data_IF_798205675990
#
_entry.id   IF_798205675990
#
_cell.length_a   1.000
_cell.length_b   1.000
_cell.length_c   1.000
_cell.angle_alpha   90.00
_cell.angle_beta   90.00
_cell.angle_gamma   90.00
#
_symmetry.space_group_name_H-M   'P 1'
#
loop_
_entity.id
_entity.type
_entity.pdbx_description
1 polymer ?
#
# COMPACT_ATOMS: atom_id res chain seq x y z
N UNK A 1 9.33 87.23 10.13
CA UNK A 1 8.26 87.43 9.06
C UNK A 1 8.74 85.91 8.16
N UNK A 2 7.27 85.39 7.89
CA UNK A 2 7.23 83.74 6.94
C UNK A 2 7.96 82.70 7.10
N UNK A 3 7.21 82.08 8.16
CA UNK A 3 7.12 80.46 8.07
C UNK A 3 7.16 79.70 6.98
N UNK A 4 7.91 79.14 6.90
CA UNK A 4 7.59 77.52 5.98
C UNK A 4 7.15 76.10 6.48
N UNK A 5 6.42 76.11 6.61
CA UNK A 5 5.60 74.82 6.74
C UNK A 5 5.65 73.65 6.42
N UNK A 6 5.78 72.76 7.06
CA UNK A 6 5.82 71.04 6.18
C UNK A 6 5.05 70.68 5.93
N UNK A 7 4.63 70.00 4.69
CA UNK A 7 3.82 69.02 4.18
C UNK A 7 4.34 67.55 4.22
N UNK A 8 3.24 67.10 5.18
CA UNK A 8 2.79 65.49 4.95
C UNK A 8 4.04 64.64 4.45
N UNK A 9 5.06 63.87 5.30
CA UNK A 9 5.27 62.36 5.13
C UNK A 9 3.71 61.42 5.15
N UNK A 10 3.97 60.93 3.90
CA UNK A 10 3.19 59.56 3.59
C UNK A 10 3.76 58.33 4.46
N UNK A 11 2.78 57.70 5.16
CA UNK A 11 2.68 56.21 5.59
C UNK A 11 3.38 55.42 5.00
N UNK A 12 4.50 54.84 5.50
CA UNK A 12 5.11 53.95 4.68
C UNK A 12 5.18 52.54 6.03
N UNK A 13 4.39 51.49 6.44
CA UNK A 13 4.10 50.76 7.22
C UNK A 13 4.92 49.43 6.76
N UNK A 14 5.78 49.53 7.41
CA UNK A 14 6.96 48.23 7.40
C UNK A 14 6.55 47.30 8.02
N UNK A 15 5.70 46.98 7.48
CA UNK A 15 5.26 45.16 8.27
C UNK A 15 6.69 44.22 8.66
N UNK A 16 6.97 44.47 9.89
CA UNK A 16 7.79 43.42 10.43
C UNK A 16 7.19 42.38 10.56
N UNK A 17 7.02 41.39 9.47
CA UNK A 17 6.64 39.65 9.37
C UNK A 17 7.75 39.53 10.15
N UNK A 18 7.46 38.91 11.28
CA UNK A 18 7.75 37.99 12.43
C UNK A 18 8.28 36.53 11.97
N UNK A 19 9.49 36.39 11.52
CA UNK A 19 10.30 35.40 11.02
C UNK A 19 10.13 34.44 12.44
N UNK A 20 9.20 34.14 12.91
CA UNK A 20 8.95 33.08 13.93
C UNK A 20 9.04 31.64 13.00
N UNK A 21 10.45 31.49 12.90
CA UNK A 21 11.25 29.66 12.37
C UNK A 21 10.23 29.24 13.55
N UNK A 22 9.47 28.97 13.17
CA UNK A 22 8.65 27.26 13.85
C UNK A 22 9.41 26.24 13.36
N UNK A 23 10.08 25.88 14.18
CA UNK A 23 10.60 24.37 14.45
C UNK A 23 10.02 23.58 14.38
N UNK A 24 8.75 23.64 13.13
CA UNK A 24 8.16 22.39 12.82
C UNK A 24 9.15 21.04 12.78
N UNK A 25 9.41 20.40 13.89
CA UNK A 25 9.46 19.05 13.39
C UNK A 25 8.71 18.46 12.49
N UNK A 26 9.34 18.24 11.26
CA UNK A 26 9.06 17.35 10.78
C UNK A 26 7.90 16.24 10.76
N UNK A 27 6.95 16.11 11.18
CA UNK A 27 5.72 15.47 11.30
C UNK A 27 5.49 14.79 9.97
N UNK A 28 5.62 13.65 9.83
CA UNK A 28 5.56 12.78 8.61
C UNK A 28 4.17 12.62 7.80
N UNK A 29 4.16 14.33 7.30
CA UNK A 29 2.43 14.53 6.96
C UNK A 29 3.01 13.87 5.26
N UNK A 30 2.76 12.35 4.96
CA UNK A 30 2.85 11.71 4.03
C UNK A 30 0.99 11.43 4.15
N UNK A 31 0.13 12.25 2.95
CA UNK A 31 -1.33 11.76 3.17
C UNK A 31 -1.63 10.66 2.55
N UNK A 32 -1.53 9.34 3.64
CA UNK A 32 -1.82 8.25 3.11
C UNK A 32 -2.95 7.81 4.43
N UNK A 33 -3.90 7.44 3.88
CA UNK A 33 -5.22 6.51 4.49
C UNK A 33 -5.94 5.61 4.33
N UNK A 34 -6.54 4.79 4.66
CA UNK A 34 -7.29 3.42 4.53
C UNK A 34 -8.49 3.93 3.69
N UNK A 35 -9.26 3.22 3.46
CA UNK A 35 -10.61 3.64 2.80
C UNK A 35 -11.16 3.48 4.05
N UNK A 36 -11.68 3.04 4.76
CA UNK A 36 -12.38 3.15 6.43
C UNK A 36 -11.51 3.33 7.38
N UNK A 37 -12.05 4.26 8.08
CA UNK A 37 -11.85 5.71 9.01
C UNK A 37 -12.57 5.59 10.64
N UNK A 38 -12.14 5.60 11.58
CA UNK A 38 -12.89 5.92 12.85
C UNK A 38 -12.51 7.88 13.68
N UNK A 39 -13.00 8.40 12.68
CA UNK A 39 -13.45 9.63 13.65
C UNK A 39 -12.66 9.80 15.62
N UNK A 40 -12.91 8.61 15.96
CA UNK A 40 -12.57 8.42 17.69
C UNK A 40 -12.59 7.07 17.90
N UNK A 41 -11.84 6.70 18.80
CA UNK A 41 -11.59 5.21 19.51
C UNK A 41 -13.52 5.05 19.82
N UNK A 42 -13.45 3.92 19.43
CA UNK A 42 -15.12 3.74 19.32
C UNK A 42 -15.87 4.50 18.61
N UNK A 43 -15.70 5.12 17.42
CA UNK A 43 -16.96 5.74 16.79
C UNK A 43 -17.07 4.93 15.37
N UNK A 44 -18.22 4.85 14.87
CA UNK A 44 -18.92 4.31 13.74
C UNK A 44 -17.68 4.37 13.32
N UNK A 45 -17.67 3.44 12.09
CA UNK A 45 -16.78 3.95 11.03
C UNK A 45 -17.24 4.09 9.96
N UNK A 46 -16.47 5.03 9.32
CA UNK A 46 -16.83 5.97 8.16
C UNK A 46 -15.70 5.95 6.60
N UNK A 47 -16.41 6.47 5.97
CA UNK A 47 -14.92 6.73 5.14
C UNK A 47 -14.22 7.76 4.69
N UNK A 48 -12.75 7.14 4.93
CA UNK A 48 -11.55 7.73 5.25
C UNK A 48 -11.97 9.38 4.35
N UNK A 49 -11.82 8.84 3.27
CA UNK A 49 -12.71 9.79 1.76
C UNK A 49 -13.64 9.23 1.08
N UNK A 50 -14.14 10.06 0.66
CA UNK A 50 -15.30 10.01 -0.29
C UNK A 50 -14.72 11.01 -1.59
N UNK A 51 -15.17 10.39 -2.43
CA UNK A 51 -15.07 11.21 -4.02
C UNK A 51 -15.70 12.70 -3.88
N UNK A 52 -14.80 13.55 -4.08
CA UNK A 52 -15.34 15.03 -3.63
C UNK A 52 -16.31 15.54 -4.54
N UNK A 53 -16.91 16.17 -4.78
CA UNK A 53 -18.38 16.43 -5.97
C UNK A 53 -17.71 17.37 -6.52
N UNK A 54 -16.49 17.74 -6.82
CA UNK A 54 -16.04 18.34 -7.54
C UNK A 54 -15.04 17.49 -8.13
N UNK A 55 -14.81 16.62 -8.28
CA UNK A 55 -13.82 15.68 -8.65
C UNK A 55 -14.65 14.79 -9.42
N UNK A 56 -14.20 14.60 -10.93
CA UNK A 56 -14.84 14.08 -12.35
C UNK A 56 -14.69 12.86 -11.87
N UNK A 57 -14.75 11.56 -12.38
CA UNK A 57 -15.22 10.15 -12.70
C UNK A 57 -13.69 9.94 -13.84
N UNK A 58 -13.81 10.63 -15.22
CA UNK A 58 -13.69 10.26 -16.21
C UNK A 58 -12.32 11.25 -16.83
N UNK A 59 -12.05 12.27 -15.46
CA UNK A 59 -10.57 12.83 -15.86
C UNK A 59 -10.17 13.64 -15.09
N UNK A 60 -9.34 13.16 -14.06
CA UNK A 60 -9.20 13.91 -12.84
C UNK A 60 -8.36 14.42 -12.79
N UNK A 61 -8.03 15.79 -13.14
CA UNK A 61 -7.09 16.39 -13.19
C UNK A 61 -7.42 18.05 -12.88
N UNK A 62 -8.17 18.27 -12.53
CA UNK A 62 -8.53 20.03 -11.97
C UNK A 62 -7.75 20.36 -10.96
N UNK A 63 -7.06 21.11 -10.67
CA UNK A 63 -6.28 21.58 -9.41
C UNK A 63 -7.08 21.41 -8.39
N UNK A 64 -8.45 22.13 -8.60
CA UNK A 64 -9.38 21.98 -7.22
C UNK A 64 -9.53 20.81 -6.81
N UNK A 65 -9.83 19.51 -8.12
CA UNK A 65 -10.36 18.41 -7.24
C UNK A 65 -8.90 17.75 -6.49
N UNK A 66 -7.60 17.45 -7.04
CA UNK A 66 -6.07 17.38 -6.59
C UNK A 66 -6.30 18.22 -5.00
N UNK A 67 -6.24 19.16 -4.98
CA UNK A 67 -6.04 19.96 -3.69
C UNK A 67 -7.19 19.30 -2.98
N UNK A 68 -8.93 18.89 -3.23
CA UNK A 68 -9.42 18.67 -2.27
C UNK A 68 -9.11 17.30 -2.08
N UNK A 69 -8.91 16.32 -2.94
CA UNK A 69 -8.77 15.02 -2.48
C UNK A 69 -7.58 14.76 -2.02
N UNK A 70 -6.57 15.72 -1.60
CA UNK A 70 -5.18 15.27 -0.73
C UNK A 70 -5.70 16.37 0.59
N UNK A 71 -6.18 17.03 0.81
CA UNK A 71 -7.14 17.78 1.88
C UNK A 71 -7.66 16.41 2.86
N UNK A 72 -8.70 15.82 1.96
CA UNK A 72 -9.36 14.77 2.56
C UNK A 72 -8.20 13.86 3.36
N UNK A 73 -7.17 13.43 2.44
CA UNK A 73 -6.21 11.87 2.89
C UNK A 73 -5.96 12.79 3.78
N UNK A 74 -5.14 13.76 4.02
CA UNK A 74 -4.85 14.36 5.07
C UNK A 74 -5.36 14.72 6.36
N UNK A 75 -6.76 14.83 6.21
CA UNK A 75 -7.35 14.80 7.67
C UNK A 75 -7.92 13.63 7.90
N UNK A 76 -7.81 12.52 7.21
CA UNK A 76 -7.76 10.94 7.15
C UNK A 76 -6.88 10.70 8.37
N UNK A 77 -5.44 10.79 7.32
CA UNK A 77 -4.38 10.18 8.09
C UNK A 77 -4.13 10.86 9.25
N UNK A 78 -4.96 11.63 10.15
CA UNK A 78 -4.52 12.23 11.17
C UNK A 78 -6.09 11.97 12.30
N UNK A 79 -6.59 10.84 11.80
CA UNK A 79 -7.54 10.43 12.94
C UNK A 79 -6.95 9.51 13.61
N UNK A 80 -7.85 9.51 14.67
CA UNK A 80 -6.96 9.03 15.98
C UNK A 80 -7.55 7.61 16.24
N UNK A 81 -8.30 7.23 15.56
CA UNK A 81 -9.48 5.78 15.74
C UNK A 81 -8.52 4.83 15.12
N UNK A 82 -7.69 5.29 14.09
CA UNK A 82 -6.71 4.28 12.93
C UNK A 82 -8.24 4.41 11.76
N UNK A 83 -7.93 3.08 11.04
CA UNK A 83 -8.73 2.66 9.87
C UNK A 83 -7.87 1.25 9.38
N UNK A 84 -8.69 1.15 8.42
CA UNK A 84 -8.53 -0.36 7.84
C UNK A 84 -9.04 -0.14 6.41
N UNK A 85 -8.35 -1.33 5.44
CA UNK A 85 -8.46 -1.20 3.99
C UNK A 85 -9.45 -2.56 3.50
N UNK A 86 -10.40 -2.18 2.95
CA UNK A 86 -11.32 -3.31 2.50
C UNK A 86 -10.97 -3.57 1.75
N UNK A 87 -9.67 -3.01 0.72
CA UNK A 87 -9.30 -3.78 -0.38
C UNK A 87 -8.05 -4.92 0.23
N UNK A 88 -7.09 -4.36 0.92
CA UNK A 88 -6.19 -4.61 1.55
C UNK A 88 -6.49 -6.32 2.74
N UNK A 89 -7.24 -5.68 3.19
CA UNK A 89 -7.98 -6.59 4.87
C UNK A 89 -8.96 -7.49 4.02
N UNK A 90 -10.26 -7.06 4.37
CA UNK A 90 -11.33 -7.65 4.17
C UNK A 90 -11.66 -8.46 2.89
N UNK A 91 -11.09 -7.81 1.64
CA UNK A 91 -11.16 -8.58 0.61
C UNK A 91 -10.30 -9.66 -0.31
N UNK A 92 -9.19 -9.42 0.93
CA UNK A 92 -7.76 -10.20 0.65
C UNK A 92 -8.50 -11.84 1.52
N UNK A 93 -9.37 -11.50 3.01
CA UNK A 93 -9.55 -12.53 3.52
C UNK A 93 -10.68 -13.30 2.55
N UNK A 94 -11.69 -12.74 1.98
CA UNK A 94 -12.70 -13.26 1.57
C UNK A 94 -12.08 -14.65 0.11
N UNK A 95 -11.26 -13.64 -0.55
CA UNK A 95 -10.58 -14.43 -1.83
C UNK A 95 -9.92 -15.58 -0.98
N UNK A 96 -8.51 -15.43 0.34
CA UNK A 96 -7.75 -16.47 0.65
C UNK A 96 -8.78 -17.49 1.34
N UNK A 97 -9.96 -17.27 1.70
CA UNK A 97 -10.99 -18.55 2.01
C UNK A 97 -11.57 -19.25 0.67
N UNK A 98 -12.27 -18.57 -0.09
CA UNK A 98 -12.58 -18.82 -1.51
C UNK A 98 -11.43 -20.18 -2.06
N UNK A 99 -10.09 -19.80 -2.04
CA UNK A 99 -9.25 -20.56 -2.93
C UNK A 99 -8.93 -21.88 -2.23
N UNK A 100 -9.20 -21.37 -0.52
CA UNK A 100 -9.20 -23.01 0.08
C UNK A 100 -8.67 -22.42 1.77
N UNK A 101 -7.69 -21.19 2.22
CA UNK A 101 -7.59 -21.30 3.27
C UNK A 101 -8.32 -21.51 4.38
N UNK A 102 -7.11 -22.01 5.68
CA UNK A 102 -8.32 -22.10 6.53
C UNK A 102 -8.56 -20.62 7.14
N UNK A 103 -9.38 -20.41 8.18
CA UNK A 103 -9.84 -19.10 8.95
C UNK A 103 -8.86 -18.62 9.30
N UNK A 104 -7.74 -19.52 10.01
CA UNK A 104 -6.87 -18.85 10.40
C UNK A 104 -5.79 -18.18 9.84
N UNK A 105 -5.27 -19.09 8.57
CA UNK A 105 -4.12 -18.54 7.70
C UNK A 105 -4.51 -17.74 6.53
N UNK A 106 -6.19 -17.58 5.86
CA UNK A 106 -6.74 -16.30 5.48
C UNK A 106 -6.40 -15.02 6.60
N UNK A 107 -7.15 -15.38 7.96
CA UNK A 107 -7.07 -13.93 8.57
C UNK A 107 -5.73 -13.24 8.68
N UNK A 108 -4.42 -14.11 8.96
CA UNK A 108 -3.11 -13.77 8.81
C UNK A 108 -2.99 -13.86 7.89
N UNK A 109 -2.71 -14.03 6.40
CA UNK A 109 -2.58 -13.17 4.92
C UNK A 109 -3.54 -11.93 5.54
N UNK A 110 -4.53 -11.61 5.45
CA UNK A 110 -5.16 -10.48 5.30
C UNK A 110 -4.91 -9.12 6.39
N UNK A 111 -4.34 -9.65 7.71
CA UNK A 111 -4.10 -9.08 8.69
C UNK A 111 -2.76 -7.96 8.11
N UNK A 112 -1.68 -9.38 7.65
CA UNK A 112 -0.51 -8.58 7.08
C UNK A 112 -0.15 -8.07 5.77
N UNK A 113 -1.21 -8.16 5.02
CA UNK A 113 -1.43 -7.55 4.06
C UNK A 113 -1.83 -5.88 4.41
N UNK A 114 -2.72 -5.66 5.33
CA UNK A 114 -2.77 -4.39 5.91
C UNK A 114 -1.82 -3.50 6.81
N UNK A 115 -1.24 -4.64 7.56
CA UNK A 115 0.05 -4.49 8.60
C UNK A 115 1.11 -3.84 7.88
N UNK A 116 1.50 -3.71 6.62
CA UNK A 116 2.54 -3.68 5.63
C UNK A 116 2.07 -1.99 5.36
N UNK A 117 0.92 -1.40 5.52
CA UNK A 117 0.26 -0.29 5.06
C UNK A 117 0.25 0.56 6.75
N UNK A 118 -0.04 0.19 7.80
CA UNK A 118 0.26 0.65 9.18
C UNK A 118 0.79 0.59 9.91
N UNK A 119 2.23 -0.55 9.48
CA UNK A 119 3.11 -1.31 10.41
C UNK A 119 2.24 -2.14 11.81
N UNK A 120 1.46 -2.28 11.92
CA UNK A 120 0.78 -3.28 12.69
C UNK A 120 -0.87 -3.04 12.55
N UNK A 121 -1.63 -3.87 12.24
CA UNK A 121 -3.04 -4.35 12.81
C UNK A 121 -3.63 -5.15 13.72
N UNK A 122 -4.47 -4.57 13.90
CA UNK A 122 -5.53 -4.78 14.81
C UNK A 122 -6.98 -4.46 14.34
N UNK A 123 -8.30 -6.13 14.41
CA UNK A 123 -9.57 -5.68 13.38
C UNK A 123 -10.33 -5.05 14.83
N UNK A 124 -11.40 -4.47 13.86
CA UNK A 124 -12.00 -3.73 14.55
C UNK A 124 -13.60 -3.85 14.00
N UNK A 125 -14.49 -3.77 14.68
CA UNK A 125 -16.07 -3.87 13.97
C UNK A 125 -16.74 -2.51 13.69
N UNK A 126 -17.34 -2.64 13.33
CA UNK A 126 -18.21 -1.32 12.29
C UNK A 126 -18.65 -0.37 13.10
N UNK A 127 -18.42 -0.33 14.33
CA UNK A 127 -18.61 0.13 15.47
C UNK A 127 -17.18 0.99 16.59
N UNK A 128 -16.01 0.60 15.42
CA UNK A 128 -14.80 0.86 15.80
C UNK A 128 -14.16 0.64 17.25
N UNK A 129 -14.54 -0.37 17.87
CA UNK A 129 -13.97 -1.31 19.16
C UNK A 129 -13.10 -2.21 18.23
N UNK A 130 -12.42 -2.39 19.10
CA UNK A 130 -11.57 -3.85 18.94
C UNK A 130 -12.24 -4.61 18.98
N UNK A 131 -12.44 -5.74 18.14
CA UNK A 131 -13.25 -7.12 17.91
C UNK A 131 -13.17 -8.01 19.65
N UNK A 132 -13.63 -9.12 19.64
CA UNK A 132 -13.40 -10.21 20.90
C UNK A 132 -12.24 -10.91 20.82
N UNK A 133 -11.12 -10.88 21.62
CA UNK A 133 -9.79 -11.24 21.33
C UNK A 133 -8.92 -10.60 20.15
N UNK A 134 -9.17 -9.20 20.22
CA UNK A 134 -8.49 -8.29 19.52
C UNK A 134 -7.06 -8.37 19.85
N UNK A 135 -6.56 -8.47 21.00
CA UNK A 135 -4.83 -8.44 21.55
C UNK A 135 -4.62 -9.76 20.85
N UNK A 136 -5.04 -10.76 20.75
CA UNK A 136 -4.52 -11.74 19.63
C UNK A 136 -4.82 -12.31 18.35
N UNK A 137 -5.36 -11.02 17.89
CA UNK A 137 -5.35 -11.38 16.45
C UNK A 137 -4.32 -9.96 16.08
N UNK A 138 -3.96 -9.19 16.92
CA UNK A 138 -3.17 -8.01 16.48
C UNK A 138 -1.63 -8.49 16.42
N UNK A 139 -1.02 -7.84 14.46
CA UNK A 139 -0.24 -8.37 14.11
C UNK A 139 1.39 -7.59 15.01
N UNK A 140 1.97 -8.52 14.92
CA UNK A 140 3.49 -8.07 15.24
C UNK A 140 4.04 -6.53 14.61
N UNK A 141 4.56 -5.60 15.06
CA UNK A 141 4.76 -4.26 14.34
C UNK A 141 5.90 -4.76 12.94
N UNK A 142 5.73 -4.16 12.20
CA UNK A 142 6.31 -4.28 10.49
C UNK A 142 6.94 -3.04 10.18
N UNK A 143 6.20 -1.86 11.05
CA UNK A 143 6.69 -0.49 10.74
C UNK A 143 8.39 0.05 10.10
N UNK A 144 9.07 -1.01 10.10
CA UNK A 144 10.13 -0.98 9.05
C UNK A 144 9.82 -1.37 7.20
N UNK A 145 8.60 -1.56 6.94
CA UNK A 145 7.76 -1.33 5.80
C UNK A 145 6.73 -0.54 5.27
N UNK A 146 6.67 -0.10 6.15
CA UNK A 146 5.10 1.48 5.96
C UNK A 146 6.02 2.73 5.15
N UNK A 147 4.84 2.29 4.23
CA UNK A 147 5.07 3.92 3.08
C UNK A 147 5.66 5.12 3.76
N UNK A 148 5.29 5.67 5.02
CA UNK A 148 6.25 7.01 5.41
C UNK A 148 7.97 6.48 6.01
N UNK A 149 8.04 5.76 5.94
CA UNK A 149 9.17 4.98 6.45
C UNK A 149 10.25 4.69 5.33
N UNK A 150 11.08 6.26 4.95
CA UNK A 150 11.98 6.96 4.06
C UNK A 150 13.12 5.85 4.66
N UNK A 151 14.12 5.92 5.48
CA UNK A 151 14.68 5.28 6.33
C UNK A 151 14.84 3.70 6.32
N UNK A 152 14.04 2.66 6.80
CA UNK A 152 14.13 1.65 6.52
C UNK A 152 13.28 1.02 4.71
N UNK A 153 13.39 1.56 3.71
CA UNK A 153 12.98 0.81 2.85
C UNK A 153 11.42 0.89 2.21
N UNK A 154 10.80 1.54 3.67
CA UNK A 154 9.42 0.78 3.73
C UNK A 154 8.61 1.86 2.05
N UNK A 155 8.90 2.94 2.21
CA UNK A 155 8.48 3.32 0.84
C UNK A 155 8.87 2.64 -0.47
N UNK A 156 9.85 1.65 -0.49
CA UNK A 156 9.62 1.03 -1.87
C UNK A 156 8.57 -0.45 -1.64
N UNK A 157 8.15 -0.83 -1.11
CA UNK A 157 7.05 -1.59 -0.32
C UNK A 157 5.51 -0.94 -1.38
N UNK A 158 5.94 0.02 -1.47
CA UNK A 158 4.14 0.96 -1.66
C UNK A 158 4.33 1.76 -3.33
N UNK A 159 5.62 2.18 -3.50
CA UNK A 159 5.89 2.47 -4.71
C UNK A 159 6.94 1.67 -5.14
N UNK A 160 6.44 0.91 -6.31
CA UNK A 160 6.68 -0.30 -6.83
C UNK A 160 7.65 0.15 -8.53
N UNK A 161 7.99 0.70 -8.28
CA UNK A 161 8.70 0.97 -9.93
C UNK A 161 9.40 0.08 -10.59
N UNK A 162 9.45 -0.18 -11.81
CA UNK A 162 10.39 -1.41 -12.49
C UNK A 162 11.27 -0.46 -12.90
N UNK A 163 12.25 -1.79 -13.64
CA UNK A 163 13.69 -1.55 -14.30
C UNK A 163 13.23 -1.96 -15.92
N UNK A 164 13.41 -0.72 -16.59
CA UNK A 164 13.69 -0.43 -18.14
C UNK A 164 14.43 -0.81 -18.44
N UNK A 165 14.84 -0.99 -19.61
CA UNK A 165 15.48 -1.43 -20.55
C UNK A 165 16.28 -0.69 -21.41
N UNK A 166 15.17 0.12 -21.75
CA UNK A 166 15.01 1.19 -22.24
C UNK A 166 14.52 2.76 -21.75
N UNK A 167 14.70 4.05 -21.64
CA UNK A 167 13.66 4.96 -21.23
C UNK A 167 12.15 4.84 -21.44
N UNK A 168 12.16 4.91 -22.72
CA UNK A 168 10.36 4.95 -23.66
C UNK A 168 10.05 3.60 -23.13
N UNK A 169 10.16 2.40 -22.68
CA UNK A 169 9.13 1.84 -22.01
C UNK A 169 8.23 1.56 -21.47
N UNK A 170 7.33 1.58 -21.73
CA UNK A 170 5.86 1.50 -20.70
C UNK A 170 5.57 0.39 -20.11
N UNK A 171 6.01 -0.04 -18.95
CA UNK A 171 5.38 -0.90 -18.24
C UNK A 171 3.65 -1.55 -18.53
N UNK A 172 2.99 -2.26 -18.38
CA UNK A 172 1.96 -2.26 -18.12
C UNK A 172 1.34 -2.91 -16.70
N UNK A 173 1.57 -1.63 -15.42
CA UNK A 173 1.33 -1.95 -14.70
C UNK A 173 -0.12 -2.41 -14.34
N UNK A 174 -1.13 -1.94 -14.96
CA UNK A 174 -2.35 -2.71 -14.88
C UNK A 174 -2.32 -4.26 -14.49
N UNK A 175 -1.47 -4.84 -15.49
CA UNK A 175 -1.15 -6.35 -15.24
C UNK A 175 0.28 -6.79 -14.90
N UNK A 176 1.04 -6.56 -13.72
CA UNK A 176 2.19 -6.65 -13.43
C UNK A 176 2.95 -8.35 -13.60
N UNK A 177 3.76 -8.67 -14.14
CA UNK A 177 4.41 -9.92 -13.91
C UNK A 177 5.09 -10.32 -12.91
N UNK A 178 4.52 -11.08 -11.92
CA UNK A 178 5.56 -11.18 -10.81
C UNK A 178 6.67 -12.64 -10.63
N UNK A 179 6.95 -12.36 -12.06
CA UNK A 179 8.03 -13.77 -12.48
C UNK A 179 8.85 -12.99 -13.13
N UNK A 180 9.06 -11.55 -14.12
CA UNK A 180 9.25 -11.43 -14.57
C UNK A 180 10.96 -10.18 -13.35
N UNK A 181 11.69 -11.41 -13.40
CA UNK A 181 13.16 -10.98 -12.26
C UNK A 181 13.84 -9.83 -13.30
N UNK A 182 13.95 -9.49 -14.30
CA UNK A 182 14.11 -8.63 -14.90
C UNK A 182 13.58 -7.29 -14.66
N UNK A 183 12.39 -7.16 -15.05
CA UNK A 183 11.85 -5.95 -14.73
C UNK A 183 11.11 -5.61 -13.46
N UNK A 184 10.03 -6.34 -12.65
CA UNK A 184 9.39 -6.49 -12.08
C UNK A 184 10.31 -6.82 -10.57
N UNK A 185 11.76 -6.12 -10.31
CA UNK A 185 12.64 -6.54 -9.19
C UNK A 185 12.17 -6.53 -8.02
N UNK A 186 11.49 -6.07 -7.25
CA UNK A 186 10.93 -6.11 -6.26
C UNK A 186 9.59 -6.75 -5.96
N UNK A 187 8.92 -6.93 -7.07
CA UNK A 187 7.76 -7.93 -7.21
C UNK A 187 8.37 -9.22 -6.83
N UNK A 188 8.79 -9.52 -8.11
CA UNK A 188 9.64 -10.82 -8.22
C UNK A 188 10.51 -11.52 -6.92
N UNK A 189 10.93 -10.68 -6.55
CA UNK A 189 11.82 -11.17 -5.18
C UNK A 189 11.16 -11.66 -4.19
N UNK A 190 9.65 -10.46 -3.78
CA UNK A 190 9.08 -10.93 -2.69
C UNK A 190 8.23 -12.19 -3.01
N UNK A 191 7.49 -12.23 -4.23
CA UNK A 191 7.23 -13.87 -4.57
C UNK A 191 8.15 -14.78 -3.99
N UNK A 192 9.22 -14.71 -4.72
CA UNK A 192 10.18 -15.70 -4.29
C UNK A 192 10.35 -16.22 -2.61
N UNK A 193 10.62 -14.67 -1.81
CA UNK A 193 10.26 -14.84 -0.46
C UNK A 193 9.27 -15.33 0.08
N UNK A 194 8.10 -15.30 -0.41
CA UNK A 194 7.04 -15.68 0.09
C UNK A 194 6.72 -17.38 -0.23
N UNK A 195 6.71 -17.32 -1.76
CA UNK A 195 6.97 -19.04 -1.72
C UNK A 195 7.88 -20.04 -1.16
N UNK A 196 8.66 -19.05 -0.43
CA UNK A 196 9.97 -20.47 -0.32
C UNK A 196 9.60 -20.84 1.53
N UNK A 197 8.56 -19.86 2.53
CA UNK A 197 7.98 -20.20 3.25
C UNK A 197 9.06 -20.28 4.56
N UNK A 198 8.34 -20.65 5.57
CA UNK A 198 9.22 -20.49 6.66
C UNK A 198 10.10 -21.34 7.30
N UNK A 199 11.14 -21.00 7.59
CA UNK A 199 12.61 -21.28 7.79
C UNK A 199 13.59 -21.20 6.65
N UNK A 200 13.33 -21.17 5.33
CA UNK A 200 13.67 -20.69 4.51
C UNK A 200 14.75 -20.01 4.68
N UNK A 201 16.09 -20.27 3.58
CA UNK A 201 17.46 -19.25 3.80
C UNK A 201 16.89 -18.10 2.70
N UNK A 202 15.96 -18.50 2.13
CA UNK A 202 15.33 -17.10 0.98
C UNK A 202 15.35 -15.61 1.68
N UNK A 203 16.30 -14.55 1.27
CA UNK A 203 16.45 -13.96 1.77
C UNK A 203 15.50 -12.69 1.64
N UNK A 204 14.95 -11.73 2.74
CA UNK A 204 14.07 -10.20 2.26
C UNK A 204 15.35 -9.07 2.33
N UNK A 205 15.10 -8.55 0.95
CA UNK A 205 16.16 -7.71 0.50
C UNK A 205 15.39 -6.38 0.54
N UNK A 206 16.16 -5.20 1.01
CA UNK A 206 15.59 -3.68 0.74
C UNK A 206 15.77 -3.46 -0.46
N UNK A 207 14.67 -2.70 -1.59
CA UNK A 207 14.45 -3.07 -2.72
C UNK A 207 14.28 -4.18 -3.33
N UNK A 208 14.22 -5.44 -2.95
CA UNK A 208 14.40 -6.90 -3.44
C UNK A 208 15.87 -6.88 -4.35
N UNK A 209 16.79 -5.97 -4.11
CA UNK A 209 18.27 -6.08 -4.86
C UNK A 209 19.38 -7.40 -4.10
N UNK A 210 19.38 -8.30 -4.67
CA UNK A 210 19.87 -9.60 -4.69
C UNK A 210 21.48 -9.45 -5.41
N UNK A 211 22.41 -10.67 -4.87
CA UNK A 211 23.58 -10.66 -5.95
C UNK A 211 23.15 -11.59 -7.19
N UNK A 212 23.81 -11.23 -8.57
CA UNK A 212 23.25 -11.35 -9.05
C UNK A 212 22.68 -13.05 -9.64
N UNK A 213 21.52 -13.59 -10.05
CA UNK A 213 21.34 -14.93 -9.63
C UNK A 213 22.27 -15.75 -10.84
N UNK A 214 21.66 -17.10 -11.08
CA UNK A 214 22.51 -17.58 -12.31
C UNK A 214 22.08 -17.46 -13.95
N UNK A 215 20.76 -16.50 -13.86
CA UNK A 215 20.26 -16.38 -14.92
C UNK A 215 20.86 -14.40 -15.42
N UNK A 216 21.45 -14.09 -14.12
CA UNK A 216 21.68 -12.96 -14.17
C UNK A 216 21.09 -11.89 -13.83
N UNK A 217 19.89 -12.12 -13.38
CA UNK A 217 19.28 -11.18 -12.84
C UNK A 217 19.67 -10.77 -11.49
N UNK A 218 19.18 -9.49 -10.87
CA UNK A 218 19.24 -8.87 -9.12
C UNK A 218 17.84 -8.89 -8.31
N UNK A 219 16.70 -9.70 -8.58
CA UNK A 219 16.09 -10.14 -7.84
C UNK A 219 15.60 -11.58 -7.56
N UNK A 220 16.45 -12.57 -7.65
CA UNK A 220 16.53 -14.09 -7.18
C UNK A 220 17.73 -14.82 -7.13
N UNK A 221 18.52 -13.74 -6.93
CA UNK A 221 20.17 -14.14 -6.12
C UNK A 221 19.77 -15.04 -4.62
N UNK A 222 20.64 -15.33 -4.09
CA UNK A 222 20.71 -15.89 -2.82
C UNK A 222 20.97 -15.27 -1.47
N UNK A 223 21.26 -14.37 -1.97
CA UNK A 223 22.09 -12.94 -0.79
C UNK A 223 21.73 -11.72 -1.55
N UNK A 224 21.74 -10.21 -0.24
CA UNK A 224 20.92 -9.30 -0.51
C UNK A 224 22.39 -8.70 -1.08
N UNK A 225 22.14 -7.83 -2.20
CA UNK A 225 23.39 -6.79 -3.35
C UNK A 225 23.96 -6.63 -2.03
N UNK A 226 25.26 -6.33 -1.90
CA UNK A 226 26.15 -5.00 -1.26
C UNK A 226 26.64 -6.25 0.10
N UNK A 227 26.33 -7.07 0.20
CA UNK A 227 26.33 -7.80 1.71
C UNK A 227 26.88 -7.94 2.62
N UNK A 228 27.98 -7.70 3.26
CA UNK A 228 28.44 -6.62 4.38
C UNK A 228 29.24 -5.01 3.81
N UNK A 229 28.77 -4.72 2.91
CA UNK A 229 29.21 -3.86 2.41
C UNK A 229 27.80 -3.10 1.51
N UNK A 230 26.74 -2.22 2.37
CA UNK A 230 25.68 -2.16 2.22
C UNK A 230 25.95 -0.72 1.14
N UNK A 231 24.83 -0.72 -0.38
CA UNK A 231 24.97 -0.14 -1.40
C UNK A 231 23.74 0.80 -0.76
N UNK A 232 24.30 2.11 -1.21
CA UNK A 232 23.02 3.16 -1.02
C UNK A 232 21.51 3.29 -2.31
N UNK A 233 20.73 3.10 -1.84
CA UNK A 233 19.79 3.51 -2.53
C UNK A 233 19.21 4.97 -2.23
N UNK A 234 19.08 5.74 -3.03
CA UNK A 234 18.09 6.89 -3.47
C UNK A 234 17.26 7.11 -3.76
N UNK A 235 16.39 7.90 -3.75
CA UNK A 235 15.35 8.81 -4.67
C UNK A 235 14.96 10.12 -3.91
N UNK A 236 13.73 10.39 -4.68
CA UNK A 236 12.91 11.07 -4.53
C UNK A 236 11.18 11.06 -4.71
N UNK A 237 10.39 11.32 -3.71
CA UNK A 237 8.60 11.33 -4.00
C UNK A 237 8.08 12.55 -4.63
N UNK A 238 7.69 12.80 -5.52
CA UNK A 238 6.35 14.49 -5.54
C UNK A 238 5.60 13.92 -4.58
N UNK A 239 5.96 15.61 -4.20
CA UNK A 239 4.56 16.36 -3.38
C UNK A 239 3.44 17.13 -4.26
N UNK A 240 4.08 18.23 -5.04
CA UNK A 240 3.56 18.64 -6.48
C UNK A 240 4.67 19.22 -7.26
N UNK A 241 5.22 18.37 -8.37
CA UNK A 241 6.17 18.82 -9.28
C UNK A 241 6.39 20.01 -9.43
N UNK A 242 7.70 20.58 -9.39
CA UNK A 242 8.64 19.88 -9.22
C UNK A 242 9.11 19.38 -8.01
N UNK A 243 8.28 19.95 -6.51
CA UNK A 243 8.70 19.88 -5.45
C UNK A 243 8.44 18.32 -4.90
N UNK A 244 9.21 17.95 -4.36
CA UNK A 244 9.57 16.07 -4.14
C UNK A 244 10.60 16.15 -2.35
N UNK A 245 10.16 14.71 -2.48
CA UNK A 245 10.89 14.59 -0.29
C UNK A 245 12.02 13.69 -1.18
N UNK A 246 13.23 13.97 -0.78
CA UNK A 246 14.37 12.76 -1.06
C UNK A 246 13.65 11.73 0.34
N UNK A 247 14.24 10.31 -0.29
CA UNK A 247 14.13 9.03 0.77
C UNK A 247 16.06 8.53 0.43
N UNK A 248 16.45 7.91 1.43
CA UNK A 248 17.63 7.56 1.95
C UNK A 248 17.54 5.96 2.24
N UNK A 249 17.96 4.76 1.85
CA UNK A 249 18.35 3.91 2.57
C UNK A 249 19.48 3.15 1.87
N UNK A 250 19.44 1.74 2.05
CA UNK A 250 20.93 1.18 1.61
C UNK A 250 20.45 -0.04 1.64
N UNK A 251 20.55 -1.31 0.51
CA UNK A 251 20.88 -3.01 -0.11
C UNK A 251 21.51 -3.51 1.08
N UNK A 252 20.62 -4.75 1.39
CA UNK A 252 20.82 -5.51 2.51
C UNK A 252 19.65 -6.04 2.97
N UNK A 253 19.63 -6.92 3.83
CA UNK A 253 18.63 -7.45 4.82
C UNK A 253 17.89 -6.40 5.15
N UNK A 254 16.30 -6.58 5.02
CA UNK A 254 15.21 -6.03 5.00
C UNK A 254 15.15 -5.07 6.88
N UNK A 255 15.30 -4.09 7.12
CA UNK A 255 14.04 -3.76 8.45
C UNK A 255 12.67 -4.12 8.72
N UNK A 256 12.95 -4.52 9.24
CA UNK A 256 11.24 -5.29 9.48
C UNK A 256 10.67 -4.14 10.74
N UNK A 257 10.96 -4.07 11.74
CA UNK A 257 10.83 -3.49 12.83
C UNK A 257 11.95 -2.54 13.57
N UNK A 258 11.95 -1.11 14.09
CA UNK A 258 12.92 -1.01 14.58
C UNK A 258 14.94 -1.45 14.23
N UNK A 259 14.93 -2.59 15.39
CA UNK A 259 16.58 -2.87 15.13
C UNK A 259 16.53 -4.79 14.53
N UNK A 260 15.32 -5.35 14.41
CA UNK A 260 14.45 -6.37 13.86
C UNK A 260 14.86 -6.36 12.21
N UNK A 261 15.85 -7.75 11.79
CA UNK A 261 15.40 -7.66 10.78
C UNK A 261 15.00 -8.40 9.84
N UNK A 262 15.58 -8.79 8.67
CA UNK A 262 14.70 -9.66 8.02
C UNK A 262 14.83 -11.44 7.70
N UNK A 263 16.45 -11.50 8.38
CA UNK A 263 16.68 -13.06 8.74
C UNK A 263 16.05 -13.66 10.29
N UNK A 264 15.01 -12.20 10.91
CA UNK A 264 14.86 -12.67 12.48
C UNK A 264 12.69 -12.35 11.89
N UNK A 265 12.82 -12.33 10.87
CA UNK A 265 11.09 -12.32 10.50
C UNK A 265 10.08 -13.02 11.25
N UNK A 266 10.73 -15.11 10.82
CA UNK A 266 9.63 -16.01 11.10
C UNK A 266 9.62 -15.87 12.47
N UNK A 267 10.98 -15.48 13.49
CA UNK A 267 10.88 -15.68 14.92
C UNK A 267 10.04 -14.40 15.68
N UNK A 268 10.18 -12.92 14.76
CA UNK A 268 9.26 -11.68 15.16
C UNK A 268 7.60 -12.14 15.01
N UNK A 269 7.42 -12.56 13.95
CA UNK A 269 6.13 -12.58 13.82
C UNK A 269 5.67 -13.81 14.12
N UNK A 270 5.99 -14.85 14.67
CA UNK A 270 5.39 -15.83 15.67
C UNK A 270 5.59 -17.33 14.77
N UNK A 271 6.35 -17.54 13.71
CA UNK A 271 6.92 -18.62 13.42
C UNK A 271 5.87 -19.47 12.79
N UNK A 272 6.54 -20.65 12.23
CA UNK A 272 5.97 -21.90 11.39
C UNK A 272 4.68 -20.97 10.33
N UNK A 273 3.68 -21.64 10.38
CA UNK A 273 2.28 -21.43 9.47
C UNK A 273 1.98 -19.78 9.53
N UNK A 274 2.01 -19.06 10.45
CA UNK A 274 1.95 -17.43 10.75
C UNK A 274 3.01 -16.62 10.33
N UNK A 275 4.24 -17.21 9.92
CA UNK A 275 5.45 -16.32 9.14
C UNK A 275 5.00 -16.82 7.39
N UNK A 276 4.80 -18.02 7.46
CA UNK A 276 4.53 -18.31 6.04
C UNK A 276 2.53 -17.27 5.46
N UNK A 277 2.06 -16.94 6.22
CA UNK A 277 0.98 -16.17 6.13
C UNK A 277 1.37 -14.76 6.17
N UNK A 278 2.20 -14.51 7.05
CA UNK A 278 2.79 -12.94 6.94
C UNK A 278 3.31 -12.63 5.68
N UNK A 279 4.25 -13.84 5.01
CA UNK A 279 4.96 -13.13 4.05
C UNK A 279 4.24 -13.31 2.87
N UNK A 280 2.91 -14.08 2.15
CA UNK A 280 1.98 -13.88 1.92
C UNK A 280 1.10 -12.79 1.33
N UNK A 281 0.75 -12.47 2.72
CA UNK A 281 -0.20 -10.39 3.34
C UNK A 281 1.10 -9.69 2.46
N UNK A 282 2.28 -9.41 3.03
CA UNK A 282 3.36 -8.86 2.62
C UNK A 282 3.52 -8.43 1.37
N UNK A 283 3.64 -9.93 0.37
CA UNK A 283 3.63 -10.00 -1.12
C UNK A 283 2.23 -9.40 -1.59
N UNK A 284 1.49 -9.44 -1.13
CA UNK A 284 -0.32 -9.36 -2.18
C UNK A 284 -0.59 -8.16 -2.04
N UNK A 285 -0.05 -7.31 -0.66
CA UNK A 285 -0.19 -5.71 -0.62
C UNK A 285 0.84 -5.34 -1.42
N UNK A 286 2.22 -5.32 -1.65
CA UNK A 286 2.95 -5.01 -2.93
C UNK A 286 2.12 -5.42 -4.33
N UNK A 287 1.64 -6.25 -4.24
CA UNK A 287 1.43 -6.13 -6.11
C UNK A 287 -0.14 -5.80 -5.84
N UNK A 288 -0.78 -5.11 -4.98
CA UNK A 288 -1.74 -4.44 -5.33
C UNK A 288 -1.22 -2.86 -5.54
N UNK A 289 -0.69 -2.68 -4.60
CA UNK A 289 -0.40 -1.47 -4.84
C UNK A 289 1.09 -1.26 -6.10
N UNK A 290 1.53 -2.04 -6.55
CA UNK A 290 1.81 -2.05 -7.60
C UNK A 290 1.34 -1.29 -8.93
N UNK A 291 -0.15 -2.24 -9.01
CA UNK A 291 -1.11 -1.85 -9.49
C UNK A 291 -1.99 -0.66 -9.85
N UNK A 292 -1.93 -0.09 -7.98
CA UNK A 292 -3.13 0.76 -7.89
C UNK A 292 -1.95 2.17 -8.18
N UNK A 293 -0.72 2.09 -8.12
CA UNK A 293 0.19 2.95 -7.82
C UNK A 293 0.71 2.80 -9.73
N UNK A 294 0.54 2.59 -10.50
CA UNK A 294 0.85 1.99 -12.06
C UNK A 294 1.05 3.49 -12.56
N UNK A 295 0.37 4.53 -12.93
CA UNK A 295 0.77 5.69 -13.02
C UNK A 295 1.79 6.34 -12.70
N UNK A 296 2.21 6.08 -11.53
CA UNK A 296 3.58 6.94 -11.25
C UNK A 296 4.83 5.87 -11.09
N UNK A 297 4.41 4.36 -11.01
CA UNK A 297 5.30 3.81 -11.08
C UNK A 297 5.82 3.05 -12.45
N UNK A 298 4.95 3.34 -13.27
CA UNK A 298 5.14 2.74 -14.92
C UNK A 298 6.03 3.93 -15.88
N UNK A 299 6.12 4.83 -14.66
CA UNK A 299 6.51 6.38 -15.16
C UNK A 299 8.12 6.74 -14.43
N UNK A 300 7.91 6.28 -13.67
CA UNK A 300 9.53 5.79 -12.98
C UNK A 300 10.21 5.20 -13.45
N UNK A 301 11.25 4.79 -12.72
CA UNK A 301 12.35 3.90 -13.31
C UNK A 301 13.93 3.81 -11.54
N UNK A 302 13.80 2.37 -12.18
CA UNK A 302 14.53 1.68 -11.32
C UNK A 302 16.17 2.07 -12.21
N UNK A 303 17.25 2.84 -11.89
CA UNK A 303 18.24 2.90 -11.83
C UNK A 303 19.41 2.08 -11.52
N UNK A 304 19.82 1.27 -12.15
CA UNK A 304 20.80 -0.12 -11.44
C UNK A 304 22.49 0.50 -11.56
N UNK A 305 22.98 0.32 -10.61
CA UNK A 305 24.91 1.02 -10.59
C UNK A 305 25.22 0.10 -11.77
N UNK A 306 25.97 0.87 -12.82
CA UNK A 306 26.82 0.93 -13.72
C UNK A 306 28.57 0.99 -13.18
N UNK A 307 28.96 0.26 -13.65
CA UNK A 307 30.41 0.09 -13.38
C UNK A 307 30.91 1.92 -13.19
N UNK A 308 31.15 1.88 -11.83
CA UNK A 308 31.75 3.15 -11.72
C UNK A 308 30.59 4.51 -10.75
N UNK A 309 29.59 3.77 -10.73
CA UNK A 309 28.46 4.66 -9.90
C UNK A 309 27.80 4.08 -8.93
N UNK A 310 28.46 3.91 -7.61
CA UNK A 310 27.86 2.61 -6.57
C UNK A 310 26.54 2.86 -6.23
N UNK A 311 25.09 3.42 -7.02
CA UNK A 311 24.17 3.93 -6.28
C UNK A 311 22.77 3.42 -6.93
N UNK A 312 22.08 2.24 -6.60
CA UNK A 312 20.40 2.78 -7.07
C UNK A 312 20.01 3.97 -6.82
N UNK A 313 19.12 4.07 -7.95
CA UNK A 313 17.97 5.47 -7.55
C UNK A 313 17.09 5.52 -8.36
N UNK A 314 15.56 5.96 -7.79
CA UNK A 314 14.61 5.42 -8.09
C UNK A 314 13.79 6.89 -7.79
N UNK A 315 13.66 7.15 -8.98
CA UNK A 315 13.08 8.55 -8.88
C UNK A 315 11.33 8.50 -9.60
N UNK A 316 10.84 8.98 -8.33
CA UNK A 316 9.57 9.44 -8.32
C UNK A 316 8.83 10.70 -8.34
N UNK A 317 9.23 11.23 -9.00
CA UNK A 317 9.38 13.12 -9.40
C UNK A 317 8.61 13.48 -10.89
N UNK A 318 7.69 12.73 -11.27
CA UNK A 318 7.38 12.83 -12.45
C UNK A 318 5.27 13.33 -11.90
N UNK A 319 5.41 14.35 -12.85
CA UNK A 319 3.52 14.55 -12.87
C UNK A 319 2.73 13.74 -12.38
N UNK A 320 2.81 12.45 -12.64
CA UNK A 320 1.64 10.76 -12.38
C UNK A 320 1.64 10.80 -11.36
N UNK A 321 2.89 11.24 -9.98
CA UNK A 321 3.14 10.65 -8.86
C UNK A 321 2.72 12.02 -8.10
N UNK A 322 2.65 13.04 -8.26
CA UNK A 322 2.05 13.87 -7.50
C UNK A 322 1.00 13.83 -6.50
N UNK A 323 1.04 14.17 -4.84
CA UNK A 323 0.53 13.62 -3.90
C UNK A 323 -0.94 13.79 -4.00
N UNK A 324 -1.33 15.05 -5.40
CA UNK A 324 -2.52 15.35 -5.22
C UNK A 324 -3.74 14.09 -6.20
N UNK A 325 -2.91 13.64 -7.50
CA UNK A 325 -3.23 12.43 -8.27
C UNK A 325 -3.33 11.46 -7.40
N UNK A 326 -2.13 10.99 -6.95
CA UNK A 326 -2.19 10.25 -5.99
C UNK A 326 -3.23 9.46 -4.97
N UNK A 327 -3.06 10.83 -4.17
CA UNK A 327 -5.01 10.69 -3.27
C UNK A 327 -6.13 10.96 -4.14
N UNK A 328 -6.24 10.85 -5.24
CA UNK A 328 -7.33 10.72 -5.89
C UNK A 328 -7.58 9.23 -6.56
N UNK A 329 -6.80 8.86 -7.21
CA UNK A 329 -6.42 7.57 -7.14
C UNK A 329 -6.69 6.21 -6.13
N UNK A 330 -6.16 6.75 -5.01
CA UNK A 330 -7.05 5.96 -3.90
C UNK A 330 -8.47 6.48 -3.66
N UNK A 331 -8.91 7.54 -3.56
CA UNK A 331 -10.18 7.45 -3.52
C UNK A 331 -11.37 7.11 -4.74
N UNK A 332 -10.34 6.81 -6.03
CA UNK A 332 -10.93 5.51 -6.95
C UNK A 332 -11.29 4.18 -6.08
N UNK A 333 -10.32 3.40 -5.79
CA UNK A 333 -10.08 2.22 -5.59
C UNK A 333 -11.51 1.67 -4.61
N UNK A 334 -12.30 2.07 -4.03
CA UNK A 334 -13.61 2.14 -3.25
C UNK A 334 -14.83 3.17 -3.52
N UNK A 335 -15.73 3.03 -3.16
CA UNK A 335 -16.86 4.04 -3.09
C UNK A 335 -17.25 4.47 -3.94
N UNK A 336 -16.68 4.17 -5.46
CA UNK A 336 -17.45 4.73 -6.84
C UNK A 336 -17.51 3.79 -7.69
N UNK A 337 -18.41 4.27 -8.77
CA UNK A 337 -18.80 3.33 -10.15
C UNK A 337 -17.75 2.78 -10.68
N UNK A 338 -16.96 1.91 -10.90
CA UNK A 338 -15.52 1.33 -11.08
C UNK A 338 -15.72 1.60 -13.09
N UNK A 339 -16.79 1.27 -13.26
CA UNK A 339 -17.37 1.27 -14.65
C UNK A 339 -17.12 2.39 -15.52
N UNK A 340 -17.32 3.45 -14.41
CA UNK A 340 -17.81 4.94 -14.90
C UNK A 340 -15.99 5.30 -14.76
N UNK A 341 -15.10 4.75 -14.33
CA UNK A 341 -13.58 5.29 -14.51
C UNK A 341 -13.10 5.02 -15.81
N UNK A 342 -11.78 5.39 -15.85
CA UNK A 342 -11.37 5.70 -17.17
C UNK A 342 -10.60 4.51 -17.25
N UNK A 343 -10.22 4.08 -17.72
CA UNK A 343 -9.58 1.92 -18.30
C UNK A 343 -8.11 2.29 -17.23
N UNK A 344 -7.48 3.37 -17.21
CA UNK A 344 -6.20 3.54 -16.54
C UNK A 344 -6.74 3.61 -14.84
N UNK A 345 -7.57 3.85 -14.52
CA UNK A 345 -7.83 3.97 -13.13
C UNK A 345 -8.67 3.54 -12.38
N UNK A 346 -8.65 1.88 -12.97
CA UNK A 346 -9.55 0.89 -12.35
C UNK A 346 -9.18 -0.01 -11.79
N UNK A 347 -7.61 0.64 -10.92
CA UNK A 347 -7.11 -0.28 -10.49
C UNK A 347 -7.74 -1.34 -9.33
N UNK A 348 -9.12 -1.56 -8.76
CA UNK A 348 -9.32 -2.37 -7.99
C UNK A 348 -9.88 -3.67 -9.24
N UNK A 349 -10.45 -3.36 -10.36
CA UNK A 349 -11.00 -4.35 -10.82
C UNK A 349 -9.73 -5.19 -11.84
N UNK A 350 -8.48 -4.76 -11.88
CA UNK A 350 -7.17 -5.02 -12.18
C UNK A 350 -6.72 -5.85 -10.89
N UNK A 351 -6.48 -5.67 -9.82
CA UNK A 351 -5.95 -5.85 -8.46
C UNK A 351 -6.64 -7.39 -8.14
N UNK A 352 -8.24 -6.76 -7.53
CA UNK A 352 -8.52 -8.01 -7.26
C UNK A 352 -8.37 -9.67 -7.84
N UNK A 353 -8.50 -9.76 -9.10
CA UNK A 353 -8.44 -10.73 -10.07
C UNK A 353 -6.93 -10.97 -9.75
N UNK A 354 -5.55 -10.38 -9.56
CA UNK A 354 -4.43 -10.74 -9.77
C UNK A 354 -4.21 -11.18 -8.74
N UNK A 355 -4.16 -10.82 -7.50
CA UNK A 355 -4.53 -11.30 -6.11
C UNK A 355 -4.96 -12.86 -5.85
N UNK A 356 -6.10 -12.68 -6.31
CA UNK A 356 -6.93 -13.78 -6.48
C UNK A 356 -5.89 -15.06 -7.25
N UNK A 357 -5.17 -14.78 -8.06
CA UNK A 357 -5.01 -15.80 -9.12
C UNK A 357 -3.33 -16.21 -8.40
N UNK A 358 -2.51 -15.08 -7.56
CA UNK A 358 -1.56 -15.61 -6.91
C UNK A 358 -2.12 -16.32 -5.45
N UNK A 359 -3.18 -15.74 -4.69
CA UNK A 359 -3.94 -16.88 -4.05
C UNK A 359 -3.95 -17.96 -4.18
N UNK A 360 -4.44 -18.05 -5.57
CA UNK A 360 -4.67 -19.83 -5.93
C UNK A 360 -3.07 -20.00 -6.30
N UNK A 361 -2.17 -20.31 -6.85
CA UNK A 361 -0.97 -20.53 -6.69
C UNK A 361 -0.02 -20.99 -5.14
N UNK A 362 -0.35 -19.95 -4.26
CA UNK A 362 -0.01 -20.15 -3.01
C UNK A 362 -0.81 -21.26 -2.15
N UNK A 363 -1.99 -21.78 -2.78
CA UNK A 363 -3.00 -22.06 -2.35
C UNK A 363 -2.60 -23.88 -2.84
N UNK A 364 -1.89 -23.76 -3.93
CA UNK A 364 -1.51 -25.03 -4.48
C UNK A 364 -0.17 -25.71 -4.08
N UNK A 365 0.84 -24.28 -4.07
CA UNK A 365 2.28 -24.79 -3.36
C UNK A 365 1.87 -25.30 -1.85
N UNK A 366 0.95 -24.97 -1.57
CA UNK A 366 0.94 -25.15 0.14
C UNK A 366 -0.23 -26.69 0.45
N UNK A 367 -0.85 -27.05 -0.93
CA UNK A 367 -1.72 -28.24 -1.14
C UNK A 367 -3.25 -28.13 0.18
N UNK A 368 -3.81 -26.96 -0.50
CA UNK A 368 -4.21 -26.22 0.49
C UNK A 368 -5.85 -25.97 -0.44
N UNK A 369 -5.05 -25.86 -1.68
CA UNK A 369 -6.57 -25.06 -3.03
C UNK A 369 -7.63 -26.11 -2.95
N UNK A 370 -8.28 -25.19 -3.33
CA UNK A 370 -10.10 -25.65 -3.14
C UNK A 370 -9.73 -25.82 -4.64
N UNK A 371 -10.54 -27.00 -5.26
CA UNK A 371 -10.33 -27.35 -6.70
C UNK A 371 -11.48 -27.17 -7.35
N UNK A 372 -12.08 -26.21 -7.35
CA UNK A 372 -13.28 -25.35 -7.53
C UNK A 372 -12.73 -23.88 -7.62
N UNK A 373 -11.61 -23.30 -7.30
CA UNK A 373 -11.54 -22.05 -6.98
C UNK A 373 -11.39 -21.30 -8.24
N UNK A 374 -10.99 -22.03 -9.58
CA UNK A 374 -10.95 -21.51 -10.95
C UNK A 374 -12.33 -21.24 -11.09
N UNK A 375 -13.02 -21.97 -11.29
CA UNK A 375 -14.54 -21.45 -11.11
C UNK A 375 -15.30 -20.65 -10.27
N UNK A 376 -14.55 -20.43 -9.28
CA UNK A 376 -15.76 -19.54 -7.95
C UNK A 376 -15.05 -18.69 -8.35
N UNK A 377 -13.72 -17.87 -9.30
CA UNK A 377 -13.33 -16.73 -9.22
C UNK A 377 -13.88 -15.52 -9.79
N UNK A 378 -14.98 -15.97 -10.69
CA UNK A 378 -16.38 -14.70 -11.02
C UNK A 378 -17.02 -14.48 -10.32
N UNK A 379 -17.86 -15.30 -9.57
CA UNK A 379 -18.44 -15.33 -8.42
C UNK A 379 -17.94 -14.72 -7.34
N UNK A 380 -16.59 -14.67 -6.92
CA UNK A 380 -15.69 -13.92 -5.63
C UNK A 380 -15.43 -12.66 -5.99
N UNK A 381 -15.07 -12.25 -7.20
CA UNK A 381 -14.27 -11.19 -7.95
C UNK A 381 -15.65 -10.16 -8.34
N UNK A 382 -15.79 -10.55 -9.43
CA UNK A 382 -16.92 -10.03 -10.52
C UNK A 382 -17.70 -9.67 -10.12
N UNK A 383 -18.76 -10.68 -9.71
CA UNK A 383 -20.03 -10.62 -8.76
C UNK A 383 -20.26 -10.34 -7.18
N UNK A 384 -19.14 -9.97 -6.73
CA UNK A 384 -18.52 -10.50 -5.23
C UNK A 384 -18.46 -9.00 -4.88
N UNK A 385 -17.03 -9.28 -4.84
CA UNK A 385 -16.22 -8.41 -4.52
C UNK A 385 -16.17 -6.86 -4.67
N UNK A 386 -16.18 -7.13 -6.66
CA UNK A 386 -16.24 -5.81 -7.48
C UNK A 386 -17.58 -4.74 -6.86
N UNK A 387 -18.38 -4.76 -7.18
CA UNK A 387 -19.78 -4.37 -6.52
C UNK A 387 -20.24 -4.49 -5.10
N UNK A 388 -19.24 -5.05 -4.23
CA UNK A 388 -19.40 -4.91 -3.09
C UNK A 388 -18.54 -3.53 -2.85
N UNK A 389 -17.35 -3.40 -3.18
CA UNK A 389 -16.95 -1.68 -3.00
C UNK A 389 -17.31 -0.72 -3.55
N UNK A 390 -17.79 -0.94 -4.37
CA UNK A 390 -18.27 0.47 -5.03
C UNK A 390 -19.88 0.98 -4.36
N UNK A 391 -19.86 0.88 -3.09
CA UNK A 391 -20.72 1.16 -1.91
C UNK A 391 -19.92 2.71 -1.58
N UNK A 392 -20.85 4.15 -1.45
CA UNK A 392 -20.06 4.71 -0.90
C UNK A 392 -19.75 4.92 0.31
N UNK A 393 -20.95 4.15 1.16
CA UNK A 393 -20.94 4.57 2.81
C UNK A 393 -20.32 3.52 3.28
N UNK A 394 -18.89 3.47 4.32
CA UNK A 394 -18.29 2.57 4.97
C UNK A 394 -18.80 1.45 5.39
N UNK A 395 -19.89 1.66 6.14
CA UNK A 395 -20.67 0.45 6.61
C UNK A 395 -21.77 -0.50 5.84
N UNK A 396 -22.31 -0.02 4.99
CA UNK A 396 -22.79 0.03 3.77
C UNK A 396 -21.60 -1.01 2.58
N UNK A 397 -20.79 -0.77 2.86
CA UNK A 397 -19.80 -1.13 2.11
C UNK A 397 -18.90 -2.74 2.84
N UNK A 398 -18.52 -2.55 3.83
CA UNK A 398 -18.19 -3.33 4.48
C UNK A 398 -19.51 -4.45 4.91
N UNK A 399 -20.65 -3.91 4.81
CA UNK A 399 -21.78 -5.30 5.01
C UNK A 399 -21.98 -5.94 3.85
N UNK A 400 -21.70 -5.27 2.61
CA UNK A 400 -21.78 -6.04 0.97
C UNK A 400 -20.42 -7.00 1.27
N UNK A 401 -19.37 -6.40 1.50
CA UNK A 401 -18.10 -7.53 1.52
C UNK A 401 -18.54 -8.82 2.59
N UNK A 402 -18.77 -8.41 3.71
CA UNK A 402 -19.28 -9.77 4.15
C UNK A 402 -20.19 -10.42 3.82
N UNK A 403 -21.27 -9.76 3.43
CA UNK A 403 -22.24 -10.67 2.16
C UNK A 403 -21.86 -11.56 1.37
N UNK A 404 -20.97 -11.32 0.67
CA UNK A 404 -19.71 -11.98 -0.30
C UNK A 404 -19.09 -13.25 0.47
N UNK A 405 -18.75 -13.42 1.21
CA UNK A 405 -18.03 -14.13 2.85
C UNK A 405 -19.50 -15.19 2.82
N UNK A 406 -20.52 -14.61 3.26
CA UNK A 406 -22.02 -15.58 3.88
C UNK A 406 -22.20 -16.43 2.67
N UNK A 407 -22.68 -15.75 1.36
CA UNK A 407 -23.24 -16.22 0.12
C UNK A 407 -22.21 -17.30 -0.23
N UNK A 408 -20.90 -17.71 0.33
CA UNK A 408 -19.73 -18.61 -0.06
C UNK A 408 -20.00 -19.42 1.37
N UNK A 409 -20.60 -19.26 2.22
CA UNK A 409 -20.81 -20.22 3.30
C UNK A 409 -19.36 -20.34 4.72
N UNK A 410 -18.79 -19.09 4.40
CA UNK A 410 -17.39 -18.81 4.63
C UNK A 410 -18.35 -18.16 6.11
N UNK A 411 -17.36 -17.54 7.61
CA UNK A 411 -17.44 -16.78 8.45
C UNK A 411 -16.80 -15.57 7.51
N UNK A 412 -17.88 -14.11 8.04
CA UNK A 412 -17.05 -12.85 7.81
C UNK A 412 -15.70 -12.41 8.30
N UNK A 413 -15.15 -11.51 8.24
CA UNK A 413 -13.70 -10.95 8.67
C UNK A 413 -13.67 -10.43 9.65
N UNK A 414 -12.82 -10.71 10.76
CA UNK A 414 -12.99 -10.45 12.35
C UNK A 414 -13.81 -8.88 12.43
N UNK A 415 -15.08 -8.64 12.91
CA UNK A 415 -15.10 -7.23 13.07
C UNK A 415 -16.56 -7.06 11.89
N UNK A 416 -16.62 -7.77 11.13
CA UNK A 416 -17.81 -7.74 10.04
C UNK A 416 -19.13 -7.93 10.82
N UNK A 417 -20.17 -7.80 10.42
CA UNK A 417 -21.55 -8.60 11.01
C UNK A 417 -21.57 -9.77 10.06
N UNK A 418 -22.01 -10.94 11.39
CA UNK A 418 -22.06 -12.31 10.95
C UNK A 418 -23.34 -12.25 10.33
N UNK A 419 -23.22 -13.75 9.08
CA UNK A 419 -24.15 -14.06 8.38
C UNK A 419 -25.18 -14.49 9.29
N UNK A 420 -26.97 -14.40 8.84
CA UNK A 420 -27.77 -13.93 9.25
C UNK A 420 -28.01 -15.90 8.98
N UNK A 421 -28.64 -15.82 10.22
CA UNK A 421 -28.98 -18.07 10.35
C UNK A 421 -27.62 -18.45 11.09
N UNK A 422 -26.55 -18.36 11.24
CA UNK A 422 -25.45 -18.78 12.12
C UNK A 422 -25.35 -18.43 13.31
N UNK A 423 -26.20 -18.99 14.69
CA UNK A 423 -26.01 -18.77 15.97
C UNK A 423 -26.19 -19.88 16.46
#
# INVERSE_FOLDING_TARGET
MTAARPVALMVSAVILAVSAVLVVTPGEAGAFAEDVCYSARGSKADSCASLPKICPLTEPTSPACRTAALALLTVAAARPGGGRSLVHSDSTYVMARAVGFSSDDAYWIAAYDEATDLGSFSPKGTDGKPVPNSAALTTSDIGGLVRTNFNTGGLLFHFVATFKDQPNQTPDGLHPNPRDAQHEILLTHLRRWAMAGPGSNAPLCTGGFTTPSASGDIATGDTCFGGPNPVPIRGVIAVEAPAAIPFATSTGLQIISGKVRSDQFDSWVGGGQRAADARVGIYLHVLADRISHHRCTDAAQIVIPAHGDERFREDLDNPECDQGLHALRHIYETGVPFAQLDAADRTTEAALPQVYDELVEFARARGVLNLQAVALRPTVIDRGLIPALEYPDAVARITAVAAVACRLGFEPFPGEPACAGQR
#
